data_IF_047292298950
#
_entry.id   IF_047292298950
#
_cell.length_a   1.000
_cell.length_b   1.000
_cell.length_c   1.000
_cell.angle_alpha   90.00
_cell.angle_beta   90.00
_cell.angle_gamma   90.00
#
_symmetry.space_group_name_H-M   'P 1'
#
loop_
_entity.id
_entity.type
_entity.pdbx_description
1 polymer ?
#
# COMPACT_ATOMS: atom_id res chain seq x y z
N UNK A 1 17.10 -13.12 -3.13
CA UNK A 1 17.59 -11.60 -1.86
C UNK A 1 17.20 -10.57 -2.30
N UNK A 2 16.62 -10.19 -3.88
CA UNK A 2 16.95 -9.17 -4.71
C UNK A 2 15.59 -8.57 -4.66
N UNK A 3 14.23 -9.70 -4.44
CA UNK A 3 12.99 -9.15 -4.46
C UNK A 3 12.42 -8.44 -3.05
N UNK A 4 13.16 -8.89 -2.11
CA UNK A 4 13.14 -8.31 -0.69
C UNK A 4 13.48 -7.02 -0.59
N UNK A 5 14.60 -6.62 -1.16
CA UNK A 5 15.24 -5.02 -1.30
C UNK A 5 14.00 -4.49 -2.15
N UNK A 6 13.47 -4.14 -3.19
CA UNK A 6 12.31 -4.18 -4.01
C UNK A 6 11.13 -3.89 -2.62
N UNK A 7 10.55 -4.90 -2.25
CA UNK A 7 9.95 -4.77 -1.83
C UNK A 7 9.64 -3.55 -0.67
N UNK A 8 10.63 -3.62 0.29
CA UNK A 8 11.31 -2.97 1.48
C UNK A 8 11.49 -1.64 1.01
N UNK A 9 11.90 -1.27 -0.40
CA UNK A 9 12.43 0.28 -0.82
C UNK A 9 10.86 1.06 -1.50
N UNK A 10 10.28 0.07 -1.43
CA UNK A 10 9.02 0.64 -2.08
C UNK A 10 7.77 1.02 -0.38
N UNK A 11 7.80 -0.16 0.83
CA UNK A 11 7.15 0.05 1.66
C UNK A 11 7.78 1.49 2.31
N UNK A 12 9.01 2.22 2.43
CA UNK A 12 10.12 2.98 2.64
C UNK A 12 9.55 4.07 1.86
N UNK A 13 9.19 4.00 0.58
CA UNK A 13 8.19 5.30 -0.34
C UNK A 13 7.27 5.47 0.64
N UNK A 14 6.37 4.52 0.45
CA UNK A 14 4.90 4.85 1.19
C UNK A 14 4.70 5.27 2.56
N UNK A 15 5.93 4.51 2.78
CA UNK A 15 5.77 5.67 4.45
C UNK A 15 6.13 6.63 4.73
N UNK A 16 7.17 7.34 3.43
CA UNK A 16 7.51 8.54 3.44
C UNK A 16 6.53 9.37 3.09
N UNK A 17 5.96 8.96 2.38
CA UNK A 17 4.50 9.52 1.11
C UNK A 17 3.50 9.65 2.13
N UNK A 18 3.14 8.49 3.26
CA UNK A 18 2.00 8.52 4.29
C UNK A 18 2.02 9.22 4.95
N UNK A 19 3.67 9.84 5.61
CA UNK A 19 3.67 10.72 6.99
C UNK A 19 3.82 12.04 6.22
N UNK A 20 4.38 12.22 5.53
CA UNK A 20 3.82 13.88 4.41
C UNK A 20 2.34 13.96 4.29
N UNK A 21 1.60 13.52 3.97
CA UNK A 21 -0.23 13.22 3.76
C UNK A 21 -0.84 13.13 5.20
N UNK A 22 -0.17 12.76 6.29
CA UNK A 22 -0.44 13.17 7.83
C UNK A 22 -0.25 14.26 8.23
N UNK A 23 0.31 15.14 7.82
CA UNK A 23 0.57 16.78 8.56
C UNK A 23 -0.78 17.58 8.44
N UNK A 24 -1.28 17.11 6.55
CA UNK A 24 -2.12 17.78 6.36
C UNK A 24 -3.94 17.02 6.32
N UNK A 25 -3.84 15.81 6.88
CA UNK A 25 -4.78 14.98 6.82
C UNK A 25 -5.88 15.35 7.98
N UNK A 26 -7.04 15.35 8.37
CA UNK A 26 -7.76 14.28 9.24
C UNK A 26 -7.57 13.43 10.00
N UNK A 27 -6.54 13.13 10.48
CA UNK A 27 -6.05 11.60 11.12
C UNK A 27 -7.58 10.70 11.61
N UNK A 28 -8.48 11.72 11.94
CA UNK A 28 -9.39 10.66 12.68
C UNK A 28 -10.61 10.42 11.89
N UNK A 29 -10.54 11.10 10.79
CA UNK A 29 -11.41 10.42 9.73
C UNK A 29 -11.69 8.73 9.20
N UNK A 30 -12.93 8.41 8.68
CA UNK A 30 -12.59 7.26 8.55
C UNK A 30 -12.07 7.03 7.07
N UNK A 31 -12.21 8.28 6.16
CA UNK A 31 -10.93 8.47 5.20
C UNK A 31 -9.50 8.50 5.02
N UNK A 32 -9.04 8.89 6.33
CA UNK A 32 -7.79 8.62 6.63
C UNK A 32 -7.51 7.56 6.90
N UNK A 33 -8.10 6.41 7.89
CA UNK A 33 -8.12 5.08 8.00
C UNK A 33 -8.05 4.02 7.05
N UNK A 34 -8.97 4.33 6.25
CA UNK A 34 -8.74 3.63 4.50
C UNK A 34 -7.70 3.49 4.16
N UNK A 35 -7.02 5.41 3.93
CA UNK A 35 -5.75 5.33 3.49
C UNK A 35 -5.03 4.70 3.84
N UNK A 36 -5.03 4.77 5.17
CA UNK A 36 -3.49 3.94 6.05
C UNK A 36 -4.36 2.64 5.47
N UNK A 37 -5.12 1.79 5.94
CA UNK A 37 -5.20 0.20 5.55
C UNK A 37 -4.69 0.30 4.24
N UNK A 38 -5.43 0.59 2.94
CA UNK A 38 -4.61 0.68 1.76
C UNK A 38 -3.10 0.61 1.83
N UNK A 39 -2.88 1.50 2.53
CA UNK A 39 -0.76 2.06 2.48
C UNK A 39 -0.28 0.94 2.72
N UNK A 40 -0.85 0.03 3.90
CA UNK A 40 -0.27 -1.29 4.98
C UNK A 40 -0.38 -2.13 4.20
N UNK A 41 -1.27 -2.27 3.42
CA UNK A 41 -1.26 -3.79 2.43
C UNK A 41 -0.77 -3.44 0.81
N UNK A 42 -0.49 -2.51 0.15
CA UNK A 42 0.39 -1.86 -0.51
C UNK A 42 2.11 -2.33 0.01
N UNK A 43 2.43 -1.84 1.27
CA UNK A 43 3.86 -2.35 1.82
C UNK A 43 3.96 -3.54 2.02
N UNK A 44 2.96 -4.76 2.20
CA UNK A 44 3.52 -6.33 1.75
C UNK A 44 4.25 -6.34 0.44
N UNK A 45 4.49 -7.90 0.70
CA UNK A 45 5.21 -8.48 -0.06
C UNK A 45 4.00 -9.23 -0.73
N UNK A 46 4.24 -10.05 -2.18
CA UNK A 46 3.41 -10.20 -3.21
C UNK A 46 2.77 -11.44 -2.68
N UNK A 47 3.14 -11.99 -2.00
CA UNK A 47 3.09 -13.20 -1.35
C UNK A 47 1.98 -12.63 -0.22
N UNK A 48 2.42 -12.12 1.09
CA UNK A 48 1.58 -11.46 1.99
C UNK A 48 0.65 -10.86 1.70
N UNK A 49 0.64 -10.10 0.45
CA UNK A 49 -0.88 -9.40 -0.23
C UNK A 49 -1.84 -10.15 -0.45
N UNK A 50 -1.19 -10.87 -1.33
CA UNK A 50 -2.45 -12.11 -2.34
C UNK A 50 -2.74 -12.97 -0.89
N UNK A 51 -2.23 -13.21 0.10
CA UNK A 51 -2.93 -13.61 1.58
C UNK A 51 -4.01 -12.97 2.12
N UNK A 52 -3.77 -11.30 2.22
CA UNK A 52 -4.12 -10.62 3.03
C UNK A 52 -5.39 -10.35 2.14
N UNK A 53 -5.25 -10.01 0.97
CA UNK A 53 -6.56 -9.58 0.33
C UNK A 53 -7.52 -11.22 0.16
N UNK A 54 -7.05 -12.30 -0.34
CA UNK A 54 -8.34 -13.84 0.08
C UNK A 54 -9.27 -13.37 1.43
N UNK A 55 -8.47 -13.17 2.36
CA UNK A 55 -9.21 -12.89 3.77
C UNK A 55 -10.43 -11.82 3.57
N UNK A 56 -9.28 -10.89 2.91
CA UNK A 56 -10.97 -9.45 2.71
C UNK A 56 -11.82 -10.42 1.72
N UNK A 57 -11.73 -10.88 0.82
CA UNK A 57 -12.83 -11.48 -0.15
C UNK A 57 -13.52 -12.09 0.69
N UNK A 58 -12.82 -13.24 1.58
CA UNK A 58 -13.91 -14.08 2.90
C UNK A 58 -14.42 -13.05 3.92
N UNK A 59 -14.52 -12.24 4.49
CA UNK A 59 -14.84 -11.49 5.36
C UNK A 59 -15.10 -10.35 4.78
N UNK A 60 -15.37 -9.77 3.60
CA UNK A 60 -15.94 -8.52 3.73
C UNK A 60 -16.33 -8.73 2.09
N UNK A 61 -16.20 -9.91 1.48
CA UNK A 61 -16.81 -10.25 0.14
C UNK A 61 -15.58 -9.49 -1.12
N UNK A 62 -15.88 -10.03 -2.19
CA UNK A 62 -15.16 -10.41 -3.65
C UNK A 62 -15.14 -8.75 -3.69
N UNK A 63 -16.10 -7.94 -3.40
CA UNK A 63 -15.74 -6.50 -4.45
C UNK A 63 -15.08 -5.96 -3.47
N UNK A 64 -15.65 -5.59 -2.15
CA UNK A 64 -14.33 -5.41 -1.15
C UNK A 64 -12.96 -5.78 -1.39
N UNK A 65 -12.55 -6.72 -1.88
CA UNK A 65 -11.40 -7.55 -1.77
C UNK A 65 -9.77 -7.05 -3.49
N UNK A 66 -11.24 -6.68 -4.28
CA UNK A 66 -10.88 -5.95 -5.31
C UNK A 66 -10.31 -4.70 -5.25
N UNK A 67 -11.54 -3.65 -4.57
CA UNK A 67 -11.17 -2.87 -4.45
C UNK A 67 -9.77 -2.81 -3.86
N UNK A 68 -9.59 -3.15 -2.26
CA UNK A 68 -8.35 -2.89 -1.43
C UNK A 68 -7.16 -3.64 -2.83
N UNK A 69 -7.33 -4.43 -3.84
CA UNK A 69 -6.23 -4.77 -4.29
C UNK A 69 -5.77 -3.55 -5.23
N UNK A 70 -6.62 -3.29 -6.58
CA UNK A 70 -6.72 -2.19 -7.16
C UNK A 70 -5.92 -0.94 -6.30
N UNK A 71 -6.45 -0.35 -4.93
CA UNK A 71 -5.65 0.73 -4.88
C UNK A 71 -4.25 0.34 -4.28
N UNK A 72 -4.00 -0.74 -3.85
CA UNK A 72 -2.94 -0.97 -3.44
C UNK A 72 -1.58 -1.51 -4.21
N UNK A 73 -2.33 -1.90 -5.81
CA UNK A 73 -1.73 -1.71 -7.10
C UNK A 73 -1.33 -0.34 -7.51
N UNK A 74 -1.64 0.17 -7.45
CA UNK A 74 -1.86 1.78 -7.58
C UNK A 74 -0.98 2.58 -7.23
N UNK A 75 -1.10 2.47 -5.70
CA UNK A 75 -0.17 3.30 -4.87
C UNK A 75 1.48 2.50 -4.79
N UNK A 76 1.34 0.97 -5.13
CA UNK A 76 2.81 -0.06 -5.38
C UNK A 76 3.40 1.21 -6.52
N UNK A 77 2.82 0.81 -7.70
CA UNK A 77 2.98 1.69 -8.82
C UNK A 77 3.40 2.78 -8.99
N UNK A 78 2.81 3.70 -8.09
CA UNK A 78 3.14 5.26 -7.76
C UNK A 78 4.73 5.29 -7.28
N UNK A 79 4.84 4.20 -5.82
CA UNK A 79 5.89 4.33 -5.32
C UNK A 79 7.13 3.97 -6.05
N UNK A 80 6.88 2.63 -7.12
CA UNK A 80 7.90 2.14 -8.25
C UNK A 80 8.52 3.20 -9.55
N UNK A 81 7.55 4.15 -9.01
CA UNK A 81 7.72 5.76 -10.64
C UNK A 81 8.81 6.26 -9.81
N UNK A 82 8.49 6.70 -8.37
CA UNK A 82 9.28 7.33 -7.66
C UNK A 82 10.73 7.14 -7.10
N UNK A 83 10.87 5.78 -6.98
CA UNK A 83 11.76 5.06 -6.76
C UNK A 83 13.01 5.34 -8.00
N UNK A 84 12.43 5.03 -9.12
CA UNK A 84 13.05 5.25 -10.46
C UNK A 84 13.39 6.36 -10.86
N UNK A 85 12.75 7.46 -10.78
CA UNK A 85 13.41 8.65 -10.90
C UNK A 85 14.11 9.05 -9.78
N UNK A 86 14.48 8.47 -8.38
CA UNK A 86 15.83 8.67 -7.82
C UNK A 86 16.71 8.50 -8.25
N UNK A 87 18.34 9.19 -8.82
CA UNK A 87 19.93 8.69 -8.88
C UNK A 87 20.11 7.98 -7.71
N UNK A 88 20.67 6.64 -7.95
CA UNK A 88 21.20 6.04 -6.71
C UNK A 88 22.55 6.34 -6.06
#
# INVERSE_FOLDING_TARGET
MLPDRLNQRIAEAITHQINTEREQADTSSPVWRERCEVARVAMFSDAERSVFISHISERRGSAAAREMQSQAESLRTNAIFILARKPS
#
